data_IF_302093882183
#
_entry.id   IF_302093882183
#
_cell.length_a   1.000
_cell.length_b   1.000
_cell.length_c   1.000
_cell.angle_alpha   90.00
_cell.angle_beta   90.00
_cell.angle_gamma   90.00
#
_symmetry.space_group_name_H-M   'P 1'
#
loop_
_entity.id
_entity.type
_entity.pdbx_description
1 polymer ?
#
# COMPACT_ATOMS: atom_id res chain seq x y z
N UNK A 1 -2.65 4.17 24.25
CA UNK A 1 -3.23 4.02 23.01
C UNK A 1 -3.98 4.86 22.69
N UNK A 2 -5.47 4.61 22.84
CA UNK A 2 -6.42 5.56 22.20
C UNK A 2 -6.46 7.07 22.16
N UNK A 3 -5.46 7.78 23.56
CA UNK A 3 -6.06 8.71 24.12
C UNK A 3 -4.77 9.62 23.70
N UNK A 4 -3.62 8.99 23.17
CA UNK A 4 -2.31 9.54 22.20
C UNK A 4 -2.13 9.25 20.95
N UNK A 5 -3.49 8.74 20.58
CA UNK A 5 -4.16 8.85 18.83
C UNK A 5 -5.23 9.79 18.41
N UNK A 6 -5.65 10.29 19.46
CA UNK A 6 -6.54 11.24 18.98
C UNK A 6 -6.44 12.26 18.43
N UNK A 7 -5.57 13.24 18.85
CA UNK A 7 -4.86 14.74 18.13
C UNK A 7 -4.63 14.23 16.63
N UNK A 8 -4.19 13.13 16.26
CA UNK A 8 -3.47 12.83 14.86
C UNK A 8 -4.60 12.32 13.96
N UNK A 9 -5.76 11.76 14.68
CA UNK A 9 -6.47 11.48 13.74
C UNK A 9 -7.69 12.44 13.94
N UNK A 10 -8.28 13.33 15.09
CA UNK A 10 -8.69 14.14 14.71
C UNK A 10 -8.61 15.23 13.93
N UNK A 11 -6.67 15.00 13.59
CA UNK A 11 -6.30 16.02 12.70
C UNK A 11 -6.95 15.68 11.29
N UNK A 12 -6.55 14.69 11.17
CA UNK A 12 -6.73 14.30 9.26
C UNK A 12 -8.34 13.71 8.75
N UNK A 13 -9.35 13.16 9.81
CA UNK A 13 -10.05 13.26 9.79
C UNK A 13 -10.92 15.11 9.31
N UNK A 14 -10.74 16.00 10.24
CA UNK A 14 -10.95 16.88 9.91
C UNK A 14 -10.58 17.63 8.54
N UNK A 15 -9.21 17.22 8.35
CA UNK A 15 -8.72 17.83 7.04
C UNK A 15 -9.45 17.46 5.84
N UNK A 16 -9.31 16.22 6.11
CA UNK A 16 -9.87 14.94 4.70
C UNK A 16 -11.85 15.71 4.64
N UNK A 17 -12.58 15.85 5.75
CA UNK A 17 -13.68 16.09 5.53
C UNK A 17 -13.59 17.38 4.90
N UNK A 18 -13.23 18.60 5.54
CA UNK A 18 -12.73 19.81 4.74
C UNK A 18 -12.66 19.38 3.15
N UNK A 19 -11.52 18.92 2.63
CA UNK A 19 -10.96 18.55 1.45
C UNK A 19 -12.03 17.59 0.75
N UNK A 20 -13.12 17.12 1.37
CA UNK A 20 -14.14 16.40 0.35
C UNK A 20 -15.23 17.20 0.21
N UNK A 21 -15.36 18.62 1.51
CA UNK A 21 -16.90 19.51 1.51
C UNK A 21 -15.98 20.49 0.01
N UNK A 22 -14.85 21.06 0.09
CA UNK A 22 -14.35 22.01 -0.76
C UNK A 22 -13.10 22.08 -1.92
N UNK A 23 -12.78 20.34 -1.81
CA UNK A 23 -12.29 20.11 -3.49
C UNK A 23 -12.61 19.41 -4.45
N UNK A 24 -12.45 19.32 -5.75
CA UNK A 24 -12.94 18.63 -6.85
C UNK A 24 -11.92 17.38 -6.44
N UNK A 25 -12.02 16.77 -6.88
CA UNK A 25 -11.16 15.12 -7.90
C UNK A 25 -10.40 16.24 -8.47
N UNK A 26 -9.52 16.06 -8.24
CA UNK A 26 -7.80 16.74 -8.84
C UNK A 26 -7.19 15.81 -9.89
N UNK A 27 -7.29 17.05 -11.13
CA UNK A 27 -6.64 15.76 -12.23
C UNK A 27 -4.99 16.08 -11.72
N UNK A 28 -4.85 14.88 -12.76
CA UNK A 28 -4.91 14.10 -13.84
C UNK A 28 -5.27 12.68 -13.27
N UNK A 29 -4.40 12.30 -12.09
CA UNK A 29 -4.46 11.15 -11.79
C UNK A 29 -5.81 10.56 -10.62
N UNK A 30 -6.98 11.50 -9.96
CA UNK A 30 -7.45 10.84 -9.06
C UNK A 30 -8.49 10.50 -10.39
N UNK A 31 -9.12 11.86 -11.03
CA UNK A 31 -9.97 11.72 -12.05
C UNK A 31 -9.74 10.35 -12.90
N UNK A 32 -8.30 10.24 -13.30
CA UNK A 32 -8.49 8.41 -14.30
C UNK A 32 -8.77 7.14 -13.54
N UNK A 33 -7.85 7.19 -11.94
CA UNK A 33 -7.92 5.98 -11.27
C UNK A 33 -9.81 6.42 -11.44
N UNK A 34 -10.33 7.05 -10.78
CA UNK A 34 -12.32 6.89 -10.84
C UNK A 34 -12.73 6.48 -11.87
N UNK A 35 -12.29 7.10 -13.10
CA UNK A 35 -12.50 6.18 -14.48
C UNK A 35 -12.86 4.76 -14.67
N UNK A 36 -11.15 4.60 -13.83
CA UNK A 36 -11.14 3.11 -14.13
C UNK A 36 -12.37 2.19 -13.59
N UNK A 37 -12.19 2.65 -12.05
CA UNK A 37 -12.86 2.24 -11.39
C UNK A 37 -14.96 2.49 -11.75
N UNK A 38 -15.15 3.07 -12.34
CA UNK A 38 -16.53 3.37 -13.07
C UNK A 38 -16.51 2.68 -14.36
N UNK A 39 -15.38 2.25 -14.56
CA UNK A 39 -16.01 1.51 -16.28
C UNK A 39 -15.59 -0.28 -15.85
N UNK A 40 -15.12 -0.39 -14.85
CA UNK A 40 -14.99 -1.67 -14.30
C UNK A 40 -16.69 -1.56 -13.41
N UNK A 41 -17.28 -0.94 -12.63
CA UNK A 41 -18.17 -0.55 -12.03
C UNK A 41 -19.78 -1.14 -13.20
N UNK A 42 -19.47 -0.20 -14.31
CA UNK A 42 -20.60 -0.11 -15.09
C UNK A 42 -20.41 -1.31 -16.14
N UNK A 43 -19.72 -1.88 -16.47
CA UNK A 43 -19.32 -3.11 -17.24
C UNK A 43 -19.19 -4.49 -16.92
N UNK A 44 -19.17 -4.33 -15.32
CA UNK A 44 -18.92 -5.70 -14.28
C UNK A 44 -17.80 -6.34 -14.81
N UNK A 45 -16.89 -5.53 -14.86
CA UNK A 45 -15.38 -5.72 -15.49
C UNK A 45 -13.92 -6.28 -13.86
N UNK A 46 -14.56 -6.58 -13.24
CA UNK A 46 -13.92 -7.01 -11.52
C UNK A 46 -12.84 -6.94 -12.04
N UNK A 47 -12.05 -7.99 -12.53
CA UNK A 47 -10.51 -9.18 -12.82
C UNK A 47 -10.06 -7.93 -13.79
N UNK A 48 -10.57 -7.32 -14.87
CA UNK A 48 -9.45 -6.80 -15.76
C UNK A 48 -10.15 -5.07 -15.70
N UNK A 49 -9.33 -4.20 -15.11
CA UNK A 49 -9.27 -2.67 -15.06
C UNK A 49 -9.46 -2.01 -16.69
N UNK A 50 -10.44 -1.41 -16.70
CA UNK A 50 -10.76 -0.91 -17.76
C UNK A 50 -10.56 0.76 -18.20
N UNK A 51 -10.19 1.07 -19.07
CA UNK A 51 -10.33 2.91 -19.41
C UNK A 51 -10.33 3.14 -20.90
N UNK A 52 -11.48 3.66 -20.94
CA UNK A 52 -11.73 4.27 -22.19
C UNK A 52 -12.07 3.12 -23.15
N UNK A 53 -12.53 2.19 -22.90
CA UNK A 53 -13.23 0.60 -22.76
C UNK A 53 -12.10 0.23 -23.42
N UNK A 54 -11.08 0.13 -22.91
CA UNK A 54 -9.55 -0.85 -23.48
C UNK A 54 -9.05 -0.88 -22.02
N UNK A 55 -8.57 -2.76 -21.96
CA UNK A 55 -7.59 -3.04 -20.70
C UNK A 55 -6.91 -1.95 -19.96
N UNK A 56 -6.89 -1.83 -18.73
CA UNK A 56 -5.91 -0.59 -18.67
C UNK A 56 -4.63 -1.24 -17.25
N UNK A 57 -3.44 -1.80 -17.75
CA UNK A 57 -2.65 -2.75 -17.27
C UNK A 57 -1.35 -2.14 -16.55
N UNK A 58 -1.77 -0.66 -16.10
CA UNK A 58 -0.91 0.31 -15.48
C UNK A 58 -0.47 0.16 -14.46
N UNK A 59 -2.00 -0.10 -13.25
CA UNK A 59 -2.26 -0.86 -11.79
C UNK A 59 -3.40 -2.16 -11.29
N UNK A 60 -2.18 -2.62 -10.71
CA UNK A 60 -3.34 -3.70 -10.28
C UNK A 60 -4.31 -3.52 -9.79
N UNK A 61 -5.41 -4.36 -8.98
CA UNK A 61 -6.99 -3.99 -9.26
C UNK A 61 -6.72 -3.42 -7.55
N UNK A 62 -6.38 -3.52 -6.57
CA UNK A 62 -6.69 -3.78 -5.23
C UNK A 62 -7.79 -2.57 -4.98
N UNK A 63 -7.29 -0.80 -5.47
CA UNK A 63 -8.04 0.29 -5.01
C UNK A 63 -9.23 0.25 -5.58
N UNK A 64 -9.43 -0.28 -7.10
CA UNK A 64 -10.45 -0.16 -8.25
C UNK A 64 -11.55 -0.84 -7.30
N UNK A 65 -10.64 -2.05 -6.94
CA UNK A 65 -12.03 -3.17 -5.71
C UNK A 65 -12.42 -2.51 -4.41
N UNK A 66 -11.75 -1.78 -3.25
CA UNK A 66 -12.14 -1.09 -2.76
C UNK A 66 -12.72 0.38 -3.17
N UNK A 67 -12.94 0.85 -4.23
CA UNK A 67 -14.01 1.96 -4.69
C UNK A 67 -15.42 1.18 -5.16
N UNK A 68 -15.01 -0.24 -5.97
CA UNK A 68 -16.22 -0.91 -6.38
C UNK A 68 -17.04 -0.95 -5.13
N UNK A 69 -16.35 -1.64 -3.89
CA UNK A 69 -16.98 -1.74 -2.65
C UNK A 69 -17.58 -1.02 -2.06
N UNK A 70 -16.96 0.12 -2.09
CA UNK A 70 -17.79 1.29 -1.56
C UNK A 70 -19.11 2.07 -2.15
N UNK A 71 -19.08 1.23 -3.85
CA UNK A 71 -20.18 1.79 -4.23
C UNK A 71 -21.23 0.79 -3.96
N UNK A 72 -20.82 -0.75 -3.94
CA UNK A 72 -21.58 -1.40 -3.66
C UNK A 72 -22.40 -1.41 -2.48
N UNK A 73 -21.60 -0.80 -1.11
CA UNK A 73 -22.28 -1.03 0.23
C UNK A 73 -23.20 0.71 0.25
N UNK A 74 -22.91 1.41 -0.17
CA UNK A 74 -22.97 3.09 0.18
C UNK A 74 -23.79 3.54 -1.28
N UNK A 75 -23.61 3.02 -2.31
CA UNK A 75 -24.40 3.70 -3.85
C UNK A 75 -22.85 4.11 -4.06
N UNK A 76 -23.47 4.48 -5.37
CA UNK A 76 -22.70 5.67 -6.37
C UNK A 76 -22.34 6.81 -5.64
N UNK A 77 -21.58 6.95 -5.00
CA UNK A 77 -21.15 8.62 -4.76
C UNK A 77 -19.47 8.85 -4.71
N UNK A 78 -19.31 10.43 -4.42
CA UNK A 78 -18.09 10.95 -4.10
C UNK A 78 -17.20 10.56 -2.64
N UNK A 79 -18.37 10.68 -1.58
CA UNK A 79 -17.73 10.69 -0.20
C UNK A 79 -17.47 9.09 -0.13
N UNK A 80 -17.76 8.27 -0.33
CA UNK A 80 -17.47 7.23 -0.12
C UNK A 80 -15.96 6.42 -0.67
N UNK A 81 -15.50 7.06 -2.19
CA UNK A 81 -14.44 6.46 -2.46
C UNK A 81 -13.21 7.45 -1.78
N UNK A 82 -13.77 8.95 -1.72
CA UNK A 82 -12.52 9.91 -0.85
C UNK A 82 -12.47 9.25 0.77
N UNK A 83 -13.40 8.50 1.36
CA UNK A 83 -13.23 8.15 2.97
C UNK A 83 -12.22 6.98 2.41
N UNK A 84 -12.14 5.80 1.34
CA UNK A 84 -10.95 5.03 1.69
C UNK A 84 -9.47 5.14 2.39
N UNK A 85 -9.02 6.44 0.72
CA UNK A 85 -7.38 6.73 1.58
C UNK A 85 -7.51 7.22 2.70
N UNK A 86 -7.94 8.19 3.27
CA UNK A 86 -8.28 8.32 4.82
C UNK A 86 -8.35 7.18 5.75
N UNK A 87 -9.43 5.97 5.52
CA UNK A 87 -8.97 5.26 6.65
C UNK A 87 -7.91 4.26 6.66
N UNK A 88 -6.99 4.25 5.58
CA UNK A 88 -5.61 3.89 5.26
C UNK A 88 -4.86 5.08 5.86
N UNK A 89 -4.65 6.35 6.18
CA UNK A 89 -4.03 6.69 6.69
C UNK A 89 -4.74 6.69 7.95
N UNK A 90 -5.43 7.03 8.54
CA UNK A 90 -5.98 6.51 10.23
C UNK A 90 -4.82 4.83 10.44
N UNK A 91 -4.98 4.14 9.52
CA UNK A 91 -4.74 2.50 9.75
C UNK A 91 -3.25 2.78 9.90
N UNK A 92 -2.05 3.60 8.82
CA UNK A 92 -0.81 3.88 8.90
C UNK A 92 -0.55 4.82 10.32
N UNK A 93 -0.95 6.19 10.59
CA UNK A 93 -0.76 6.74 12.20
C UNK A 93 -0.73 5.43 13.05
N UNK A 94 -2.12 4.14 13.23
CA UNK A 94 -2.39 3.43 14.11
C UNK A 94 -0.71 2.08 13.99
N UNK A 95 -0.28 1.98 12.94
CA UNK A 95 0.52 1.09 12.63
C UNK A 95 2.22 1.72 12.86
N UNK A 96 2.23 3.18 12.57
CA UNK A 96 3.35 4.18 12.98
C UNK A 96 3.64 3.89 14.45
N UNK A 97 2.02 5.07 15.31
CA UNK A 97 2.30 4.06 16.55
C UNK A 97 2.60 2.83 17.56
N UNK A 98 2.28 1.55 16.77
CA UNK A 98 2.27 0.59 17.02
C UNK A 98 3.91 0.23 16.82
N UNK A 99 4.68 0.30 15.50
CA UNK A 99 6.28 -0.02 15.23
C UNK A 99 6.80 0.92 16.07
N UNK A 100 6.64 1.98 16.77
CA UNK A 100 7.43 2.93 17.95
C UNK A 100 7.19 2.29 19.03
N UNK A 101 5.73 1.85 19.82
CA UNK A 101 6.08 0.94 20.87
C UNK A 101 6.24 -0.43 20.53
N UNK A 102 6.61 -1.17 19.53
CA UNK A 102 7.63 -2.14 19.78
C UNK A 102 8.85 -2.19 19.47
N UNK A 103 9.75 -0.74 19.01
CA UNK A 103 10.65 -0.59 19.07
C UNK A 103 11.14 -0.45 20.68
N UNK A 104 10.79 0.57 21.46
CA UNK A 104 10.49 0.85 23.00
C UNK A 104 9.68 0.86 23.45
N UNK A 105 8.77 -0.28 24.08
CA UNK A 105 7.30 -0.18 24.97
C UNK A 105 7.20 0.82 26.02
N UNK A 106 8.41 1.05 26.61
CA UNK A 106 8.11 2.12 27.68
C UNK A 106 8.02 3.49 27.31
N UNK A 107 8.48 4.04 25.93
CA UNK A 107 7.86 5.33 25.47
C UNK A 107 6.71 5.70 24.71
N UNK A 108 5.83 5.24 25.36
CA UNK A 108 4.17 5.76 25.03
C UNK A 108 4.30 7.48 24.43
N UNK A 109 5.30 8.57 24.44
CA UNK A 109 5.14 9.61 24.51
C UNK A 109 6.04 9.70 23.02
N UNK A 110 7.17 8.85 22.86
CA UNK A 110 7.72 9.01 22.08
C UNK A 110 6.68 8.31 20.73
N UNK A 111 5.64 7.45 21.09
CA UNK A 111 5.62 6.90 19.79
C UNK A 111 3.78 7.84 19.51
N UNK A 112 3.57 8.45 20.19
CA UNK A 112 2.39 9.41 20.01
C UNK A 112 2.99 10.57 19.32
N UNK A 113 4.24 11.09 19.48
CA UNK A 113 5.16 12.22 18.84
C UNK A 113 5.16 11.78 17.52
N UNK A 114 5.49 10.93 17.00
CA UNK A 114 6.26 9.77 16.08
C UNK A 114 4.66 10.32 15.16
N UNK A 115 3.43 9.69 15.43
CA UNK A 115 2.00 10.08 14.76
C UNK A 115 1.76 11.15 14.71
N UNK A 116 2.30 11.71 15.32
CA UNK A 116 1.59 13.53 15.36
C UNK A 116 2.84 14.52 14.34
N UNK A 117 4.25 13.66 14.05
CA UNK A 117 4.70 14.30 12.94
C UNK A 117 4.66 14.07 11.76
N UNK A 118 4.55 12.54 11.56
CA UNK A 118 3.84 11.83 10.48
C UNK A 118 2.34 12.68 9.87
N UNK A 119 1.50 12.93 10.62
CA UNK A 119 0.27 13.59 10.29
C UNK A 119 0.44 15.40 10.15
N UNK A 120 1.74 16.14 10.51
CA UNK A 120 2.30 17.92 10.64
C UNK A 120 2.34 17.67 9.41
N UNK A 121 3.17 16.70 8.19
CA UNK A 121 3.47 16.84 6.72
C UNK A 121 2.53 16.96 6.05
N UNK A 122 2.90 17.78 5.47
CA UNK A 122 1.58 18.34 4.22
C UNK A 122 1.54 17.37 3.26
N UNK A 123 2.44 16.81 2.53
CA UNK A 123 2.50 15.59 1.59
C UNK A 123 1.29 14.54 2.49
N UNK A 124 1.59 14.41 3.65
CA UNK A 124 0.84 13.18 4.50
C UNK A 124 -0.95 13.58 3.91
N UNK A 125 -1.09 14.87 4.64
CA UNK A 125 -2.18 15.58 4.59
C UNK A 125 -2.58 15.36 3.42
N UNK A 126 -2.33 15.73 2.07
CA UNK A 126 -2.81 16.04 0.84
C UNK A 126 -3.34 14.41 0.54
N UNK A 127 -2.14 13.03 0.67
CA UNK A 127 -2.41 12.00 0.28
C UNK A 127 -3.63 11.15 0.92
N UNK A 128 -3.65 11.87 1.99
CA UNK A 128 -5.01 11.55 2.70
C UNK A 128 -6.04 11.28 2.68
N UNK A 129 -6.64 12.50 1.90
CA UNK A 129 -7.72 12.84 1.27
C UNK A 129 -7.96 12.59 -0.51
N UNK A 130 -6.51 12.18 -0.93
CA UNK A 130 -6.73 12.31 -2.76
C UNK A 130 -6.54 10.50 -2.88
N UNK A 131 -7.58 10.64 -4.05
CA UNK A 131 -8.22 9.05 -4.23
C UNK A 131 -6.38 8.72 -5.57
N UNK A 132 -5.61 7.74 -4.23
CA UNK A 132 -3.79 7.02 -4.81
C UNK A 132 -4.13 5.91 -4.12
N UNK A 133 -3.14 4.95 -4.97
CA UNK A 133 -2.62 3.90 -4.41
C UNK A 133 -1.72 4.60 -3.09
N UNK A 134 -1.45 5.34 -2.72
CA UNK A 134 -0.09 6.00 -1.85
C UNK A 134 -0.38 5.49 -0.58
N UNK A 135 -1.38 6.08 0.35
CA UNK A 135 -1.58 5.22 1.42
C UNK A 135 -1.72 4.11 2.03
N UNK A 136 -2.31 3.44 0.49
CA UNK A 136 -2.85 1.91 0.73
C UNK A 136 -1.71 1.06 0.57
N UNK A 137 -0.46 1.63 -0.61
CA UNK A 137 0.69 1.10 -0.11
C UNK A 137 1.43 1.06 1.13
N UNK A 138 1.57 2.53 1.22
CA UNK A 138 1.80 2.66 2.69
C UNK A 138 1.75 1.47 3.63
N UNK A 139 0.14 1.57 3.79
CA UNK A 139 -0.25 0.67 4.89
C UNK A 139 0.20 -0.98 4.66
N UNK A 140 0.26 -1.57 3.46
CA UNK A 140 1.15 -2.34 3.12
C UNK A 140 2.63 -2.56 3.71
N UNK A 141 3.07 -1.62 3.24
CA UNK A 141 4.77 -1.14 3.74
C UNK A 141 4.65 -1.37 5.13
N UNK A 142 4.06 -0.63 6.08
CA UNK A 142 4.14 -0.42 7.58
C UNK A 142 3.78 -1.63 7.96
N UNK A 143 2.66 -2.47 7.19
CA UNK A 143 1.75 -4.08 8.38
C UNK A 143 3.19 -4.46 8.14
N UNK A 144 3.95 -4.74 6.89
CA UNK A 144 4.91 -5.61 6.53
C UNK A 144 6.25 -5.44 7.81
N UNK A 145 6.66 -4.31 8.19
CA UNK A 145 7.84 -3.96 8.62
C UNK A 145 7.30 -4.27 10.43
N UNK A 146 5.92 -3.86 10.71
CA UNK A 146 5.21 -4.40 12.16
C UNK A 146 6.04 -6.02 12.08
N UNK A 147 5.17 -6.65 11.10
CA UNK A 147 5.39 -7.82 10.93
C UNK A 147 6.63 -8.32 11.05
N UNK A 148 7.59 -7.78 10.53
CA UNK A 148 9.03 -7.78 10.72
C UNK A 148 9.51 -7.70 12.36
N UNK A 149 9.31 -6.72 12.54
CA UNK A 149 9.59 -6.52 14.50
C UNK A 149 8.77 -7.77 15.25
N UNK A 150 7.45 -8.14 14.99
CA UNK A 150 7.17 -8.89 15.73
C UNK A 150 7.75 -10.38 14.85
N UNK A 151 8.48 -11.29 13.84
CA UNK A 151 8.98 -11.85 13.48
C UNK A 151 10.42 -11.78 14.35
N UNK A 152 11.24 -10.72 14.68
CA UNK A 152 12.31 -10.94 15.47
C UNK A 152 12.26 -10.98 17.05
N UNK A 153 11.04 -10.48 17.58
CA UNK A 153 10.74 -10.47 18.69
C UNK A 153 10.32 -11.89 19.68
N UNK A 154 9.15 -12.41 18.21
CA UNK A 154 7.97 -13.23 18.80
C UNK A 154 8.56 -14.41 18.23
N UNK A 155 8.28 -15.57 18.74
CA UNK A 155 9.29 -16.98 17.65
C UNK A 155 7.24 -16.94 17.21
N UNK A 156 6.54 -16.79 17.01
CA UNK A 156 5.56 -16.97 16.50
C UNK A 156 5.28 -16.64 14.61
N UNK A 157 4.24 -17.06 14.22
CA UNK A 157 3.85 -16.95 13.13
C UNK A 157 3.08 -16.25 12.87
N UNK A 158 2.66 -14.84 13.93
CA UNK A 158 2.09 -13.54 12.86
C UNK A 158 2.63 -13.14 13.28
N UNK A 159 4.11 -12.43 13.01
CA UNK A 159 5.08 -11.86 11.84
C UNK A 159 4.85 -12.10 10.73
N UNK A 160 5.00 -13.75 10.32
CA UNK A 160 5.05 -14.04 8.99
C UNK A 160 4.26 -14.15 8.45
N UNK A 161 3.04 -14.28 9.06
CA UNK A 161 1.26 -14.18 7.92
C UNK A 161 1.36 -12.35 7.80
N UNK A 162 1.61 -11.33 8.51
CA UNK A 162 1.96 -10.19 8.40
C UNK A 162 2.57 -9.56 7.48
N UNK A 163 3.95 -10.33 7.21
CA UNK A 163 4.93 -10.09 6.12
C UNK A 163 4.18 -10.94 5.00
N UNK A 164 3.44 -11.84 4.50
CA UNK A 164 3.09 -12.91 3.51
C UNK A 164 1.88 -11.61 3.18
N UNK A 165 0.93 -11.64 3.92
CA UNK A 165 0.19 -10.54 3.42
C UNK A 165 0.16 -9.14 3.22
N UNK A 166 1.14 -9.10 3.68
CA UNK A 166 1.91 -7.39 3.16
C UNK A 166 2.36 -7.47 1.49
N UNK A 167 2.62 -8.51 1.73
CA UNK A 167 3.45 -8.31 0.23
C UNK A 167 2.39 -8.95 -0.11
N UNK A 168 1.54 -9.68 -0.35
CA UNK A 168 0.29 -9.64 -1.25
C UNK A 168 -0.97 -8.55 -1.45
N UNK A 169 -1.05 -7.61 -0.09
CA UNK A 169 -1.39 -6.64 -0.47
C UNK A 169 -1.18 -5.75 -1.88
N UNK A 170 0.75 -5.00 -1.18
CA UNK A 170 1.03 -3.99 -1.91
C UNK A 170 1.32 -4.54 -3.63
N UNK A 171 1.46 -6.10 -3.87
CA UNK A 171 1.69 -6.21 -4.97
C UNK A 171 0.39 -5.98 -5.64
N UNK A 172 -1.15 -6.51 -4.96
CA UNK A 172 -2.55 -5.83 -5.33
C UNK A 172 -2.53 -4.92 -5.59
N UNK A 173 -1.48 -3.76 -4.67
CA UNK A 173 -1.96 -2.42 -4.55
C UNK A 173 -1.26 -1.23 -6.06
N UNK A 174 0.39 -1.91 -5.82
CA UNK A 174 1.42 -1.38 -7.03
C UNK A 174 2.56 -1.50 -7.55
N UNK A 175 1.87 -3.10 -7.40
CA UNK A 175 3.44 -4.55 -7.96
C UNK A 175 4.18 -5.14 -6.84
N UNK A 176 5.30 -4.57 -7.74
CA UNK A 176 6.22 -5.42 -7.21
C UNK A 176 7.57 -4.51 -6.33
N UNK A 177 7.17 -2.78 -6.44
CA UNK A 177 7.52 -2.11 -5.34
C UNK A 177 7.45 -2.50 -3.71
N UNK A 178 6.40 -2.97 -3.38
CA UNK A 178 6.22 -3.42 -1.90
C UNK A 178 7.34 -4.38 -1.89
N UNK A 179 8.18 -5.14 -2.70
CA UNK A 179 9.85 -5.58 -2.07
C UNK A 179 10.32 -4.91 -2.01
N UNK A 180 10.49 -3.73 -2.82
CA UNK A 180 11.59 -2.57 -2.22
C UNK A 180 11.47 -2.05 -0.81
N UNK A 181 10.25 -2.41 -0.09
CA UNK A 181 9.74 -1.50 1.00
C UNK A 181 10.30 -2.83 2.36
N UNK A 182 10.19 -4.52 2.06
CA UNK A 182 10.04 -5.35 2.61
C UNK A 182 11.45 -6.09 2.72
N UNK A 183 11.51 -6.59 1.32
CA UNK A 183 12.85 -7.16 1.15
C UNK A 183 14.47 -6.60 2.51
N UNK A 184 14.48 -5.48 1.62
CA UNK A 184 15.24 -5.02 2.30
C UNK A 184 16.17 -5.49 3.67
N UNK A 185 14.86 -4.93 4.52
CA UNK A 185 15.02 -5.49 6.15
C UNK A 185 14.48 -6.76 6.42
N UNK A 186 14.12 -7.72 5.65
CA UNK A 186 14.31 -9.00 6.01
C UNK A 186 15.62 -9.60 5.59
N UNK A 187 16.24 -9.34 4.48
CA UNK A 187 17.45 -9.86 4.17
C UNK A 187 19.04 -9.34 4.68
N UNK A 188 18.73 -7.98 5.19
CA UNK A 188 19.78 -7.71 5.87
C UNK A 188 19.36 -7.49 7.45
N UNK A 189 18.40 -8.02 7.94
CA UNK A 189 18.59 -7.97 9.28
C UNK A 189 19.93 -8.14 10.59
N UNK A 190 20.79 -8.83 9.73
CA UNK A 190 22.20 -8.74 10.41
C UNK A 190 22.72 -7.29 10.33
N UNK A 191 22.63 -6.61 9.91
CA UNK A 191 22.93 -4.77 9.47
C UNK A 191 22.20 -4.34 10.73
N UNK A 192 21.42 -4.57 11.35
CA UNK A 192 20.12 -3.73 12.27
C UNK A 192 20.16 -4.71 14.00
N UNK A 193 20.25 -6.07 13.65
CA UNK A 193 19.74 -6.62 14.73
C UNK A 193 20.59 -7.86 14.85
N UNK A 194 21.25 -8.07 16.12
CA UNK A 194 22.60 -8.50 16.43
C UNK A 194 22.26 -10.09 16.81
N UNK A 195 20.84 -10.08 17.17
CA UNK A 195 20.26 -11.54 18.16
C UNK A 195 19.33 -11.48 16.65
N UNK A 196 19.36 -12.78 16.27
CA UNK A 196 18.22 -13.62 15.47
C UNK A 196 17.52 -14.12 16.26
N UNK A 197 16.04 -14.47 16.28
CA UNK A 197 15.67 -15.22 17.51
C UNK A 197 15.62 -17.13 17.04
N UNK A 198 15.66 -17.04 15.42
CA UNK A 198 16.02 -18.44 14.61
C UNK A 198 17.42 -18.61 14.39
N UNK A 199 17.55 -19.95 13.72
CA UNK A 199 18.80 -19.78 12.59
C UNK A 199 18.50 -18.98 11.75
N UNK A 200 19.93 -18.80 11.11
CA UNK A 200 20.40 -17.88 10.02
C UNK A 200 19.22 -18.57 8.64
N UNK A 201 19.75 -19.79 8.63
CA UNK A 201 18.96 -20.66 7.66
C UNK A 201 17.24 -20.47 7.72
N UNK A 202 16.52 -20.92 8.86
CA UNK A 202 15.08 -20.76 9.34
C UNK A 202 14.93 -19.40 9.07
N UNK A 203 15.78 -18.84 9.86
CA UNK A 203 15.21 -16.77 9.28
C UNK A 203 14.68 -16.78 7.54
N UNK A 204 15.79 -17.52 6.67
CA UNK A 204 15.85 -16.97 5.74
C UNK A 204 14.70 -18.06 4.53
N UNK A 205 14.92 -19.32 4.98
CA UNK A 205 13.85 -19.89 4.83
C UNK A 205 12.30 -19.09 4.85
N UNK A 206 12.12 -18.74 6.53
CA UNK A 206 10.33 -18.59 6.48
C UNK A 206 10.53 -17.05 5.56
N UNK A 207 11.53 -16.01 5.64
CA UNK A 207 11.29 -15.20 4.52
C UNK A 207 11.12 -15.76 2.79
N UNK A 208 11.84 -16.83 2.55
CA UNK A 208 11.21 -17.25 1.38
C UNK A 208 9.67 -17.92 1.15
N UNK A 209 9.52 -18.80 2.46
CA UNK A 209 8.13 -18.85 2.50
C UNK A 209 7.14 -17.59 2.38
N UNK A 210 7.61 -16.83 2.91
CA UNK A 210 6.47 -15.38 3.47
C UNK A 210 6.21 -15.01 1.73
N UNK A 211 7.55 -14.89 0.74
CA UNK A 211 7.35 -14.21 -0.11
C UNK A 211 6.74 -15.29 -1.35
N UNK A 212 7.30 -16.55 -1.04
CA UNK A 212 6.36 -17.49 -2.38
C UNK A 212 4.77 -17.10 -1.71
N UNK A 213 4.44 -17.08 -0.77
CA UNK A 213 2.75 -17.15 0.33
C UNK A 213 2.38 -16.05 -0.80
N UNK A 214 3.32 -14.91 -0.39
CA UNK A 214 2.56 -13.64 -0.34
C UNK A 214 2.26 -13.17 -2.44
N UNK A 215 3.46 -13.86 -3.48
CA UNK A 215 3.23 -13.57 -4.27
C UNK A 215 1.84 -14.48 -5.05
N UNK A 216 2.04 -16.01 -4.41
CA UNK A 216 0.38 -16.88 -4.47
C UNK A 216 -0.53 -16.38 -4.36
N UNK A 217 -0.89 -15.65 -3.35
CA UNK A 217 -2.14 -14.96 -2.94
C UNK A 217 -2.29 -13.73 -4.34
N UNK A 218 -1.19 -13.02 -4.59
CA UNK A 218 -1.62 -12.28 -6.00
C UNK A 218 -1.60 -13.17 -7.17
N UNK A 219 -1.20 -14.05 -7.14
CA UNK A 219 -1.21 -14.55 -8.72
C UNK A 219 -2.80 -15.18 -8.50
N UNK A 220 -3.83 -15.16 -7.77
CA UNK A 220 -5.22 -15.37 -7.76
C UNK A 220 -5.56 -14.55 -8.25
N UNK A 221 -5.47 -13.21 -8.80
CA UNK A 221 -5.95 -12.41 -9.49
C UNK A 221 -5.13 -12.19 -10.65
N UNK A 222 -3.67 -12.53 -10.91
CA UNK A 222 -3.03 -12.06 -12.52
C UNK A 222 -3.39 -13.02 -13.19
N UNK A 223 -3.86 -14.55 -12.90
CA UNK A 223 -4.23 -15.91 -13.86
C UNK A 223 -5.27 -15.49 -14.17
N UNK A 224 -6.70 -15.77 -13.67
CA UNK A 224 -7.50 -15.20 -14.36
C UNK A 224 -7.72 -13.70 -14.87
N UNK A 225 -7.10 -12.56 -14.35
CA UNK A 225 -7.15 -11.32 -15.34
C UNK A 225 -6.35 -11.50 -16.29
N UNK A 226 -5.15 -12.32 -16.54
CA UNK A 226 -4.43 -12.06 -17.83
C UNK A 226 -5.31 -13.12 -18.55
N UNK A 227 -5.80 -14.40 -18.20
CA UNK A 227 -6.76 -15.29 -19.12
C UNK A 227 -8.45 -14.01 -20.12
N UNK A 228 -8.87 -13.17 -19.01
CA UNK A 228 -9.52 -12.54 -19.35
C UNK A 228 -9.57 -11.46 -20.22
N UNK A 229 -8.44 -10.39 -20.12
CA UNK A 229 -7.84 -9.62 -20.20
C UNK A 229 -7.41 -9.29 -21.70
N UNK A 230 -7.33 -10.77 -22.37
CA UNK A 230 -6.63 -11.09 -23.68
C UNK A 230 -4.92 -11.02 -23.48
N UNK A 231 -4.35 -11.64 -24.61
CA UNK A 231 -3.12 -11.52 -25.15
C UNK A 231 -2.50 -10.25 -24.34
N UNK A 232 -2.44 -8.99 -25.39
CA UNK A 232 -2.12 -7.76 -24.90
C UNK A 232 -2.11 -7.21 -23.37
N UNK A 233 -3.40 -7.39 -22.76
CA UNK A 233 -3.44 -7.33 -21.43
C UNK A 233 -2.06 -8.13 -20.53
N UNK A 234 -2.64 -9.57 -20.70
CA UNK A 234 -1.39 -10.63 -20.10
C UNK A 234 0.69 -9.88 -20.30
N UNK A 235 0.30 -9.66 -21.86
CA UNK A 235 1.36 -9.81 -22.01
C UNK A 235 2.14 -7.64 -21.48
N UNK A 236 1.52 -7.05 -21.14
CA UNK A 236 1.60 -6.06 -20.68
C UNK A 236 1.77 -5.77 -18.94
N UNK A 237 0.98 -6.65 -18.14
CA UNK A 237 1.02 -6.94 -17.08
C UNK A 237 2.21 -7.66 -16.37
N UNK A 238 2.31 -9.25 -17.17
CA UNK A 238 3.72 -9.81 -17.07
C UNK A 238 4.40 -9.12 -17.31
N UNK A 239 5.05 -8.62 -18.45
CA UNK A 239 6.34 -8.38 -18.97
C UNK A 239 6.18 -6.54 -19.14
N UNK A 240 5.56 -6.03 -19.50
CA UNK A 240 5.59 -4.44 -19.61
C UNK A 240 5.67 -3.87 -18.64
N UNK A 241 5.40 -4.03 -17.89
CA UNK A 241 5.30 -3.56 -16.32
C UNK A 241 6.44 -3.77 -15.13
N UNK A 242 7.22 -5.12 -15.36
CA UNK A 242 7.92 -5.60 -14.64
C UNK A 242 9.36 -5.51 -15.60
N UNK A 243 9.84 -5.72 -17.02
CA UNK A 243 10.99 -6.04 -17.52
C UNK A 243 10.69 -5.03 -18.15
N UNK A 244 10.44 -3.88 -19.19
CA UNK A 244 10.24 -2.87 -19.76
C UNK A 244 10.64 -1.81 -18.95
N UNK A 245 9.92 -1.30 -17.45
CA UNK A 245 10.12 -0.39 -16.72
C UNK A 245 11.48 -0.53 -15.72
N UNK A 246 12.22 -1.51 -15.80
CA UNK A 246 13.43 -1.71 -14.94
C UNK A 246 14.57 -1.26 -16.06
N UNK A 247 14.04 -1.91 -17.19
CA UNK A 247 15.17 -1.96 -18.80
C UNK A 247 15.20 -0.40 -19.07
N UNK A 248 14.05 0.16 -19.26
CA UNK A 248 13.81 1.43 -19.86
C UNK A 248 13.25 2.02 -18.40
N UNK A 249 14.13 2.37 -17.14
CA UNK A 249 13.65 2.95 -16.05
C UNK A 249 13.85 4.62 -16.31
N UNK A 250 14.73 4.90 -17.34
CA UNK A 250 15.06 6.48 -17.72
C UNK A 250 14.00 7.12 -18.39
N UNK A 251 12.75 6.63 -18.80
CA UNK A 251 11.31 7.58 -19.23
C UNK A 251 11.31 8.94 -18.31
N UNK A 252 12.54 8.85 -17.08
CA UNK A 252 12.04 9.79 -16.43
C UNK A 252 13.56 10.28 -16.12
N UNK A 253 14.30 10.83 -17.19
CA UNK A 253 15.69 11.25 -16.30
C UNK A 253 15.49 12.46 -15.94
N UNK A 254 15.76 11.85 -14.57
CA UNK A 254 15.27 13.44 -13.49
C UNK A 254 17.21 13.08 -12.88
N UNK A 255 17.45 14.42 -12.30
CA UNK A 255 18.79 14.80 -11.40
C UNK A 255 18.88 14.00 -10.24
N UNK A 256 19.52 13.41 -9.68
CA UNK A 256 20.21 12.48 -8.85
C UNK A 256 19.39 13.23 -7.50
N UNK A 257 19.25 15.00 -7.58
CA UNK A 257 19.01 15.63 -7.01
C UNK A 257 17.49 15.91 -6.83
N UNK A 258 16.71 15.21 -7.55
CA UNK A 258 15.49 15.37 -7.65
C UNK A 258 14.46 14.88 -6.53
N UNK A 259 14.81 14.16 -5.77
CA UNK A 259 14.40 14.54 -4.24
C UNK A 259 14.41 15.22 -3.10
N UNK A 260 15.38 16.19 -3.53
CA UNK A 260 16.17 17.28 -2.40
C UNK A 260 15.29 18.14 -1.84
N UNK A 261 13.89 18.78 -2.58
CA UNK A 261 13.31 19.81 -2.30
C UNK A 261 12.28 19.31 -1.78
N UNK A 262 12.23 17.60 -1.68
CA UNK A 262 10.80 17.19 -1.23
C UNK A 262 10.90 17.01 0.30
#
# INVERSE_FOLDING_TARGET
>A
MLKDLRFPFLLTITITVCAIWFLPIIPRDETRYVSVAWEMWTRESFLVPLLNGMPYSHKPPLLFWLIDLSWYLFGVNEIGIRIIPMLFSLFNIFLVYKISLNLDPKKTKTAAYASILLTATLIWQIWSFAIMFDMLETFWALTGIYGILLAVKENGLRGWFLISISIAGGLLTKGPVILVHILPPLLFTFLWNDKLPASQTTWYAKTLLSLVTGIAIALLWVIPASIEGGEAYRNAILWGQTSNRIISSFAHKRSFLWYVPV
#
